data_IF_071242415859
#
_entry.id   IF_071242415859
#
_cell.length_a   1.000
_cell.length_b   1.000
_cell.length_c   1.000
_cell.angle_alpha   90.00
_cell.angle_beta   90.00
_cell.angle_gamma   90.00
#
_symmetry.space_group_name_H-M   'P 1'
#
loop_
_entity.id
_entity.type
_entity.pdbx_description
1 polymer ?
#
# COMPACT_ATOMS: atom_id res chain seq x y z
N UNK A 1 -20.34 -13.73 -14.01
CA UNK A 1 -21.14 -13.68 -12.40
C UNK A 1 -21.77 -12.34 -12.81
N UNK A 2 -22.65 -12.06 -11.96
CA UNK A 2 -23.26 -10.52 -11.79
C UNK A 2 -21.62 -9.86 -10.82
N UNK A 3 -21.74 -8.44 -11.63
CA UNK A 3 -20.70 -7.43 -10.86
C UNK A 3 -21.04 -7.41 -9.81
N UNK A 4 -21.93 -8.29 -9.17
CA UNK A 4 -23.13 -7.31 -7.86
C UNK A 4 -22.10 -7.25 -6.29
N UNK A 5 -20.87 -8.11 -6.85
CA UNK A 5 -20.28 -8.07 -5.39
C UNK A 5 -18.49 -7.67 -5.25
N UNK A 6 -18.46 -6.35 -5.69
CA UNK A 6 -17.26 -5.57 -5.93
C UNK A 6 -17.27 -4.96 -4.98
N UNK A 7 -16.31 -4.67 -3.66
CA UNK A 7 -15.88 -3.62 -3.31
C UNK A 7 -14.75 -2.89 -2.69
N UNK A 8 -14.93 -1.47 -3.12
CA UNK A 8 -13.86 -0.43 -3.47
C UNK A 8 -12.91 -0.37 -1.77
N UNK A 9 -11.82 -0.43 -1.47
CA UNK A 9 -11.28 -0.37 -0.13
C UNK A 9 -12.38 0.38 0.86
N UNK A 10 -12.38 0.22 1.77
CA UNK A 10 -13.22 0.59 2.98
C UNK A 10 -12.16 0.67 4.04
N UNK A 11 -11.82 2.42 4.04
CA UNK A 11 -10.70 2.74 5.00
C UNK A 11 -10.85 2.62 6.91
N UNK A 12 -12.64 2.42 6.67
CA UNK A 12 -13.37 2.03 8.18
C UNK A 12 -13.58 1.02 8.74
N UNK A 13 -13.28 -0.37 7.91
CA UNK A 13 -13.41 -1.36 8.69
C UNK A 13 -11.78 -1.76 8.65
N UNK A 14 -10.97 -1.04 8.36
CA UNK A 14 -9.67 -1.21 9.25
C UNK A 14 -9.21 -0.90 10.62
N UNK A 15 -9.95 -1.33 11.42
CA UNK A 15 -10.34 -0.81 13.13
C UNK A 15 -8.78 -0.76 13.70
N UNK A 16 -8.48 -0.07 14.51
CA UNK A 16 -7.12 0.91 14.83
C UNK A 16 -6.36 1.52 14.08
N UNK A 17 -6.80 1.46 12.85
CA UNK A 17 -6.19 2.78 11.72
C UNK A 17 -7.15 3.68 11.54
N UNK A 18 -6.39 5.19 11.29
CA UNK A 18 -7.34 5.74 10.65
C UNK A 18 -6.93 6.38 9.46
N UNK A 19 -7.68 6.39 8.42
CA UNK A 19 -7.38 7.19 7.15
C UNK A 19 -7.11 8.86 7.22
N UNK A 20 -5.44 9.14 6.77
CA UNK A 20 -4.86 10.40 6.49
C UNK A 20 -5.47 11.20 5.99
N UNK A 21 -5.04 10.77 4.38
CA UNK A 21 -5.09 11.07 3.10
C UNK A 21 -5.46 9.89 2.10
N UNK A 22 -5.91 10.48 0.84
CA UNK A 22 -6.13 9.92 0.04
C UNK A 22 -5.56 10.34 -1.39
N UNK A 23 -4.69 10.10 -2.10
CA UNK A 23 -4.50 10.98 -3.29
C UNK A 23 -4.50 10.38 -4.72
N UNK A 24 -4.50 10.73 -5.87
CA UNK A 24 -4.69 10.25 -7.20
C UNK A 24 -3.04 9.73 -7.49
N UNK A 25 -2.67 9.02 -7.69
CA UNK A 25 -0.87 9.12 -8.58
C UNK A 25 -1.43 8.58 -10.22
N UNK A 26 -1.12 9.60 -10.76
CA UNK A 26 -1.01 9.04 -12.29
C UNK A 26 0.02 7.99 -12.71
N UNK A 27 -0.07 7.17 -13.23
CA UNK A 27 0.61 6.06 -13.50
C UNK A 27 1.71 5.59 -12.60
N UNK A 28 0.96 5.06 -11.29
CA UNK A 28 1.64 4.57 -10.04
C UNK A 28 2.37 3.59 -10.94
N UNK A 29 3.66 3.01 -10.41
CA UNK A 29 4.06 2.16 -10.79
C UNK A 29 4.97 1.03 -9.66
N UNK A 30 5.67 1.78 -8.35
CA UNK A 30 6.07 1.06 -7.23
C UNK A 30 6.08 2.05 -6.52
N UNK A 31 6.22 1.82 -5.01
CA UNK A 31 6.56 2.41 -3.60
C UNK A 31 7.44 1.28 -2.51
N UNK A 32 7.85 2.74 -1.85
CA UNK A 32 8.77 2.16 -0.63
C UNK A 32 8.72 3.07 0.66
N UNK A 33 8.56 2.04 1.92
CA UNK A 33 8.78 3.18 2.89
C UNK A 33 9.98 3.26 3.35
N UNK A 34 10.33 4.78 2.96
CA UNK A 34 11.68 5.07 3.54
C UNK A 34 12.58 4.25 4.61
N UNK A 35 14.05 3.53 4.51
CA UNK A 35 14.87 3.59 5.62
C UNK A 35 15.03 4.86 6.51
N UNK A 36 15.13 4.34 7.75
CA UNK A 36 14.96 5.19 8.95
C UNK A 36 13.65 6.30 8.86
N UNK A 37 13.01 6.66 7.90
CA UNK A 37 12.36 7.24 7.78
C UNK A 37 10.86 6.91 7.51
N UNK A 38 10.05 5.68 8.01
CA UNK A 38 9.06 5.17 7.55
C UNK A 38 7.87 6.08 7.76
N UNK A 39 7.95 7.30 7.92
CA UNK A 39 6.41 8.36 7.57
C UNK A 39 6.63 8.63 6.35
N UNK A 40 7.56 8.60 5.55
CA UNK A 40 7.89 8.93 3.95
C UNK A 40 8.10 7.43 3.30
N UNK A 41 6.87 7.99 1.99
CA UNK A 41 6.99 6.80 0.93
C UNK A 41 7.46 7.65 -0.17
N UNK A 42 8.74 6.68 -0.67
CA UNK A 42 9.31 7.15 -2.03
C UNK A 42 7.77 6.51 -3.30
N UNK A 43 7.73 7.29 -3.91
CA UNK A 43 6.55 6.77 -4.54
C UNK A 43 7.57 6.94 -6.19
N UNK A 44 7.37 5.65 -6.90
CA UNK A 44 7.45 5.85 -8.81
C UNK A 44 6.38 5.96 -9.70
N UNK A 45 5.71 6.73 -10.44
CA UNK A 45 5.13 6.66 -11.43
C UNK A 45 5.63 6.54 -12.98
N UNK A 46 5.17 6.68 -13.61
CA UNK A 46 5.60 6.75 -15.71
C UNK A 46 6.24 8.26 -15.77
N UNK A 47 6.09 8.88 -14.56
CA UNK A 47 6.49 10.12 -14.86
C UNK A 47 7.27 11.34 -14.49
N UNK A 48 7.50 10.20 -12.94
CA UNK A 48 8.78 10.74 -11.86
C UNK A 48 8.61 10.02 -11.14
N UNK A 49 9.74 10.30 -10.24
CA UNK A 49 9.86 9.64 -8.71
C UNK A 49 9.42 10.95 -7.38
N UNK A 50 8.42 10.66 -6.27
CA UNK A 50 8.76 11.39 -5.20
C UNK A 50 8.63 11.13 -4.12
N UNK A 51 8.87 11.88 -3.12
CA UNK A 51 8.61 11.33 -1.33
C UNK A 51 7.47 12.34 -1.11
N UNK A 52 6.45 10.91 -0.63
CA UNK A 52 5.24 10.87 -0.11
C UNK A 52 4.90 11.58 1.38
N UNK A 53 4.73 12.41 1.94
CA UNK A 53 4.97 12.66 4.22
C UNK A 53 3.45 11.55 4.23
N UNK A 54 3.63 10.68 4.71
CA UNK A 54 2.47 9.55 5.31
C UNK A 54 1.43 10.83 6.30
N UNK A 55 2.06 11.65 7.08
CA UNK A 55 1.19 12.50 7.96
C UNK A 55 0.36 13.31 7.20
N UNK A 56 0.57 13.97 5.88
CA UNK A 56 -0.17 15.12 5.28
C UNK A 56 -0.50 14.77 3.96
N UNK A 57 0.05 14.08 3.33
CA UNK A 57 0.36 13.34 1.28
C UNK A 57 1.11 15.11 0.88
N UNK A 58 2.01 15.31 1.56
CA UNK A 58 2.44 16.11 0.73
C UNK A 58 3.46 15.72 -0.30
N UNK A 59 3.32 15.58 -1.17
CA UNK A 59 4.53 15.39 -2.51
C UNK A 59 5.61 16.36 -2.71
N UNK A 60 6.60 15.63 -2.71
CA UNK A 60 8.04 15.98 -3.46
C UNK A 60 8.68 15.59 -4.74
N UNK A 61 8.64 16.09 -5.50
CA UNK A 61 9.51 15.56 -6.47
C UNK A 61 10.69 15.07 -6.34
N UNK A 62 11.57 13.90 -6.18
CA UNK A 62 12.89 13.53 -6.43
C UNK A 62 13.52 13.26 -7.28
N UNK A 63 14.99 13.35 -7.49
CA UNK A 63 15.36 12.95 -8.30
C UNK A 63 16.26 11.27 -8.24
N UNK A 64 16.12 10.49 -9.17
CA UNK A 64 16.77 9.14 -8.83
C UNK A 64 16.17 8.41 -10.01
N UNK A 65 16.25 6.68 -9.44
CA UNK A 65 16.37 6.07 -10.69
C UNK A 65 16.04 4.50 -10.05
N UNK A 66 15.27 3.69 -11.17
CA UNK A 66 14.73 2.40 -9.89
C UNK A 66 15.26 1.21 -11.50
N UNK A 67 15.37 -0.12 -10.70
CA UNK A 67 15.40 -1.44 -11.29
C UNK A 67 13.98 -2.16 -11.43
N UNK A 68 12.93 -1.97 -12.38
CA UNK A 68 12.23 -2.96 -12.27
C UNK A 68 12.39 -4.70 -11.63
N UNK A 69 13.89 -5.10 -12.16
CA UNK A 69 13.89 -6.51 -12.39
C UNK A 69 14.64 -7.21 -10.76
N UNK A 70 15.74 -6.32 -10.43
CA UNK A 70 16.04 -5.91 -8.99
C UNK A 70 14.87 -5.72 -7.94
N UNK A 71 13.80 -5.06 -8.32
CA UNK A 71 13.26 -4.23 -7.72
C UNK A 71 13.79 -3.61 -6.33
N UNK A 72 14.23 -2.16 -6.67
CA UNK A 72 15.32 -1.51 -6.06
C UNK A 72 15.11 -0.11 -6.26
N UNK A 73 15.29 0.78 -5.87
CA UNK A 73 15.33 2.37 -6.25
C UNK A 73 16.38 2.99 -5.83
N UNK A 74 17.29 4.00 -6.46
CA UNK A 74 18.22 5.08 -5.75
C UNK A 74 17.80 6.12 -6.01
N UNK A 75 17.74 7.43 -5.24
CA UNK A 75 17.16 8.61 -5.18
C UNK A 75 18.28 9.38 -4.00
N UNK A 76 18.06 11.04 -4.46
CA UNK A 76 18.91 11.99 -3.92
C UNK A 76 18.86 11.69 -2.23
N UNK A 77 19.92 11.68 -1.43
CA UNK A 77 19.75 11.33 0.39
C UNK A 77 19.83 10.15 0.83
N UNK A 78 19.67 9.01 -0.07
CA UNK A 78 19.71 7.76 0.19
C UNK A 78 21.05 7.10 -0.58
N UNK A 79 22.22 6.44 0.23
CA UNK A 79 23.74 5.85 -0.06
C UNK A 79 23.15 4.45 -0.44
N UNK A 80 21.83 3.33 -0.17
CA UNK A 80 21.77 2.57 -0.21
C UNK A 80 20.72 2.37 -1.29
N UNK A 81 20.42 0.78 -2.20
CA UNK A 81 19.26 0.48 -2.99
C UNK A 81 18.14 0.67 -2.02
N UNK A 82 16.72 0.98 -2.32
CA UNK A 82 15.51 1.06 -1.02
C UNK A 82 14.82 -0.34 -2.15
N UNK A 83 14.31 -1.10 -1.62
CA UNK A 83 13.16 -2.65 -2.24
C UNK A 83 12.26 -1.34 -2.05
N UNK A 84 11.81 -2.09 -3.25
CA UNK A 84 10.26 -1.15 -4.08
C UNK A 84 9.18 -2.45 -4.18
N UNK A 85 7.91 -1.77 -4.07
CA UNK A 85 7.03 -2.77 -4.20
C UNK A 85 6.05 -2.25 -4.75
N UNK A 86 4.96 -2.81 -5.83
CA UNK A 86 4.01 -2.27 -6.47
C UNK A 86 3.47 -3.46 -7.65
N UNK A 87 2.56 -2.98 -8.73
CA UNK A 87 2.01 -3.72 -9.54
C UNK A 87 2.76 -4.77 -10.06
N UNK A 88 4.41 -4.79 -10.25
CA UNK A 88 4.92 -5.33 -11.37
C UNK A 88 5.82 -6.44 -9.93
N UNK A 89 5.91 -6.48 -8.95
CA UNK A 89 6.55 -6.88 -7.94
C UNK A 89 7.19 -6.49 -6.84
N UNK A 90 7.25 -7.09 -5.79
CA UNK A 90 7.79 -6.85 -4.28
C UNK A 90 6.45 -7.01 -3.73
N UNK A 91 6.94 -6.92 -2.08
CA UNK A 91 5.51 -6.84 -1.27
C UNK A 91 6.00 -6.29 -0.01
N UNK A 92 4.63 -5.83 0.71
CA UNK A 92 4.98 -5.12 1.78
C UNK A 92 4.29 -5.83 3.17
N UNK A 93 5.11 -5.43 4.16
CA UNK A 93 4.35 -5.99 4.98
C UNK A 93 2.78 -6.83 5.28
N UNK A 94 2.35 -8.12 5.73
CA UNK A 94 0.85 -8.05 5.65
C UNK A 94 0.12 -8.11 7.56
N UNK A 95 1.45 -7.76 8.04
CA UNK A 95 0.92 -7.12 9.65
C UNK A 95 1.14 -6.06 10.19
N UNK A 96 1.42 -5.60 11.19
CA UNK A 96 2.50 -4.57 11.68
C UNK A 96 3.19 -4.69 13.29
N UNK A 97 3.18 -6.17 12.86
CA UNK A 97 4.08 -6.53 14.25
C UNK A 97 3.31 -6.97 15.40
N UNK A 98 2.06 -6.19 15.24
CA UNK A 98 1.32 -6.12 16.74
C UNK A 98 0.29 -7.31 16.71
N UNK A 99 -0.79 -6.58 16.44
CA UNK A 99 -2.32 -7.26 16.59
C UNK A 99 -2.85 -7.06 15.46
N UNK A 100 -2.48 -6.64 14.55
CA UNK A 100 -3.34 -6.38 13.45
C UNK A 100 -2.57 -7.37 12.08
N UNK A 101 -3.52 -8.44 11.27
CA UNK A 101 -3.16 -8.89 9.95
C UNK A 101 -4.15 -8.66 9.25
N UNK A 102 -3.19 -8.55 8.24
CA UNK A 102 -4.32 -8.50 6.73
C UNK A 102 -3.85 -9.79 6.27
N UNK A 103 -4.97 -10.56 5.56
CA UNK A 103 -5.32 -11.70 5.02
C UNK A 103 -5.98 -11.68 3.79
N UNK A 104 -5.44 -12.80 2.78
CA UNK A 104 -6.12 -12.23 1.25
C UNK A 104 -6.72 -13.61 0.92
N UNK A 105 -8.03 -13.39 0.09
CA UNK A 105 -8.56 -14.97 -0.88
C UNK A 105 -8.66 -15.19 -2.22
N UNK A 106 -8.44 -15.63 -2.73
CA UNK A 106 -8.04 -15.48 -4.62
C UNK A 106 -8.71 -16.55 -4.80
N UNK A 107 -9.91 -15.62 -5.61
CA UNK A 107 -11.04 -16.44 -6.49
C UNK A 107 -10.62 -16.79 -7.39
N UNK A 108 -10.33 -17.82 -8.47
CA UNK A 108 -9.47 -18.20 -9.66
C UNK A 108 -11.00 -19.02 -10.37
N UNK A 109 -12.15 -18.90 -10.24
CA UNK A 109 -13.29 -19.43 -10.70
C UNK A 109 -13.15 -18.88 -12.27
N UNK A 110 -13.35 -17.53 -12.55
CA UNK A 110 -13.35 -16.73 -13.75
C UNK A 110 -12.39 -16.73 -14.14
N UNK A 111 -12.02 -16.37 -15.74
CA UNK A 111 -10.87 -15.88 -16.34
C UNK A 111 -10.04 -14.69 -15.34
N UNK A 112 -10.44 -13.70 -15.17
CA UNK A 112 -9.48 -12.58 -14.23
C UNK A 112 -9.96 -13.23 -12.66
N UNK A 113 -8.80 -13.23 -12.25
CA UNK A 113 -9.35 -13.81 -10.29
C UNK A 113 -9.59 -12.16 -10.05
N UNK A 114 -10.48 -12.61 -8.68
CA UNK A 114 -10.32 -11.86 -8.25
C UNK A 114 -10.31 -11.77 -6.49
N UNK A 115 -9.69 -10.95 -6.34
CA UNK A 115 -8.94 -11.00 -4.55
C UNK A 115 -9.93 -10.10 -3.33
N UNK A 116 -9.87 -11.05 -2.57
CA UNK A 116 -10.96 -10.59 -1.41
C UNK A 116 -9.95 -10.12 -0.16
N UNK A 117 -10.11 -9.36 0.39
CA UNK A 117 -9.19 -8.57 1.08
C UNK A 117 -9.77 -8.19 2.60
N UNK A 118 -8.84 -9.40 3.60
CA UNK A 118 -9.82 -9.40 5.15
C UNK A 118 -8.58 -8.25 6.28
N UNK A 119 -9.31 -7.64 6.42
CA UNK A 119 -8.32 -7.05 7.74
C UNK A 119 -8.98 -7.95 8.91
N UNK A 120 -8.15 -8.32 10.14
CA UNK A 120 -8.19 -8.83 11.39
C UNK A 120 -7.31 -8.09 12.46
N UNK A 121 -7.90 -8.00 13.75
CA UNK A 121 -7.68 -7.42 14.78
C UNK A 121 -7.67 -8.78 15.69
N UNK A 122 -6.37 -9.05 16.40
CA UNK A 122 -6.30 -10.09 17.41
C UNK A 122 -7.43 -11.14 16.81
N UNK A 123 -8.24 -11.96 18.19
CA UNK A 123 -9.07 -12.71 17.87
C UNK A 123 -10.64 -12.34 17.49
N UNK A 124 -10.63 -11.16 17.07
CA UNK A 124 -11.77 -10.66 16.61
C UNK A 124 -12.08 -11.07 15.02
N UNK A 125 -13.70 -11.05 14.32
CA UNK A 125 -14.09 -11.35 13.59
C UNK A 125 -13.07 -10.51 12.29
N UNK A 126 -12.76 -10.82 11.25
CA UNK A 126 -12.43 -10.23 10.63
C UNK A 126 -13.55 -9.24 9.43
N UNK A 127 -13.19 -8.09 9.09
CA UNK A 127 -13.86 -7.35 8.12
C UNK A 127 -13.01 -7.30 6.53
N UNK A 128 -13.96 -7.45 5.74
CA UNK A 128 -13.57 -7.35 4.53
C UNK A 128 -13.50 -5.72 4.65
N UNK A 129 -12.03 -5.65 3.85
CA UNK A 129 -12.06 -4.23 3.71
C UNK A 129 -11.85 -3.74 1.71
N UNK A 130 -11.50 -4.66 1.17
CA UNK A 130 -11.92 -5.03 -0.47
C UNK A 130 -12.43 -6.26 -0.95
N UNK A 131 -12.73 -5.84 -2.15
CA UNK A 131 -13.19 -7.33 -2.77
C UNK A 131 -13.13 -6.64 -4.72
N UNK A 132 -12.37 -7.19 -5.39
CA UNK A 132 -11.97 -6.68 -6.64
C UNK A 132 -10.65 -6.99 -7.53
N UNK A 133 -10.66 -6.43 -8.60
CA UNK A 133 -8.82 -7.02 -9.37
C UNK A 133 -7.99 -6.61 -8.18
N UNK A 134 -6.91 -7.85 -8.11
CA UNK A 134 -5.83 -6.91 -7.46
C UNK A 134 -5.39 -5.89 -7.18
N UNK A 135 -5.23 -4.96 -6.24
CA UNK A 135 -4.74 -3.85 -6.00
C UNK A 135 -3.17 -3.70 -6.46
N UNK A 136 -3.15 -2.44 -7.13
CA UNK A 136 -1.26 -2.03 -7.17
C UNK A 136 -0.29 -2.52 -6.31
N UNK A 137 -0.42 -2.24 -5.32
CA UNK A 137 -0.45 -2.62 -3.97
C UNK A 137 -1.01 -2.43 -2.50
N UNK A 138 -0.66 -3.17 -1.37
CA UNK A 138 -0.82 -2.69 -0.04
C UNK A 138 -0.42 -3.01 1.06
N UNK A 139 -0.06 -2.75 2.10
CA UNK A 139 0.18 -3.16 3.58
C UNK A 139 1.26 -2.18 3.82
N UNK A 140 1.69 -2.94 5.10
CA UNK A 140 2.06 -2.05 6.79
C UNK A 140 3.45 -1.23 6.16
N UNK A 141 3.74 -0.01 6.81
CA UNK A 141 5.46 0.05 6.84
C UNK A 141 5.78 -0.73 7.89
N UNK A 142 7.31 -1.03 7.86
CA UNK A 142 7.85 -1.86 8.48
C UNK A 142 7.86 -1.88 9.83
N UNK A 143 7.39 -0.65 10.67
CA UNK A 143 7.09 -0.20 12.01
C UNK A 143 6.32 -0.18 12.46
N UNK A 144 5.07 -0.83 11.06
CA UNK A 144 3.73 -1.17 11.41
C UNK A 144 2.94 0.21 11.81
N UNK A 145 3.52 1.54 11.55
CA UNK A 145 3.01 2.60 11.92
C UNK A 145 2.03 3.20 10.51
N UNK A 146 2.16 2.78 9.98
CA UNK A 146 1.24 2.98 8.60
C UNK A 146 0.85 1.79 7.73
N UNK A 147 -0.39 2.45 7.04
CA UNK A 147 -0.83 1.19 5.80
C UNK A 147 -1.17 1.73 4.76
N UNK A 148 -1.05 1.42 3.62
CA UNK A 148 -0.98 1.74 2.09
C UNK A 148 -2.08 0.86 1.50
N UNK A 149 -2.70 1.47 0.31
CA UNK A 149 -3.64 0.63 -0.26
C UNK A 149 -3.97 1.38 -1.62
N UNK A 150 -3.15 0.97 -2.62
CA UNK A 150 -3.14 1.59 -3.87
C UNK A 150 -3.31 0.57 -4.88
N UNK A 151 -4.75 1.04 -5.98
CA UNK A 151 -5.41 1.28 -6.88
C UNK A 151 -5.61 1.95 -7.76
N UNK A 152 -6.43 1.47 -8.87
CA UNK A 152 -7.27 2.48 -9.83
C UNK A 152 -7.45 3.84 -9.18
N UNK A 153 -8.14 3.94 -8.27
CA UNK A 153 -8.65 4.95 -7.34
C UNK A 153 -7.17 6.09 -6.54
N UNK A 154 -6.06 5.35 -6.52
CA UNK A 154 -5.54 5.94 -5.79
C UNK A 154 -4.48 5.34 -4.60
N UNK A 155 -3.47 6.62 -4.23
CA UNK A 155 -2.86 5.55 -2.86
C UNK A 155 -3.75 6.32 -1.64
N UNK A 156 -4.69 5.50 -0.95
CA UNK A 156 -4.95 6.04 0.77
C UNK A 156 -3.81 5.36 1.55
N UNK A 157 -3.61 6.13 2.11
CA UNK A 157 -2.62 6.28 3.80
C UNK A 157 -3.12 6.11 4.57
N UNK A 158 -3.39 5.38 5.90
CA UNK A 158 -3.85 4.84 7.00
C UNK A 158 -2.37 5.52 7.52
N UNK A 159 -2.91 5.15 9.34
CA UNK A 159 -1.91 5.09 10.48
C UNK A 159 -2.27 4.69 11.75
N UNK A 160 -1.34 4.24 11.82
CA UNK A 160 -2.27 3.87 13.63
C UNK A 160 -2.77 4.55 14.59
N UNK A 161 -3.71 4.07 15.19
CA UNK A 161 -4.20 4.84 16.43
C UNK A 161 -3.64 4.94 17.64
N UNK A 162 -3.12 6.55 17.85
CA UNK A 162 -2.09 6.41 19.21
C UNK A 162 -3.28 6.29 20.22
N UNK A 163 -2.83 5.47 20.92
CA UNK A 163 -3.10 5.34 22.48
C UNK A 163 -3.36 6.23 23.15
#
# INVERSE_FOLDING_TARGET
>A
MSYKDFQAFTAENCLGYKKIYEISIGGFLYLAFLPDAYHKILCISSDYMSIIDSENGQVTPIDGDYDEVELVAMCEGYDSPIPISGQYGGNLPLDNGKDIRVTMDKDQSEEYPILTIYWGKDEEAKSQIYKGYLPYIFGFSPDGRYYVHADDGGLTVLKQDSC
#
